data_IF_461181681650
#
_entry.id   IF_461181681650
#
_cell.length_a   1.000
_cell.length_b   1.000
_cell.length_c   1.000
_cell.angle_alpha   90.00
_cell.angle_beta   90.00
_cell.angle_gamma   90.00
#
_symmetry.space_group_name_H-M   'P 1'
#
loop_
_entity.id
_entity.type
_entity.pdbx_description
1 polymer ?
#
# COMPACT_ATOMS: atom_id res chain seq x y z
N UNK A 1 18.93 -16.66 -11.35
CA UNK A 1 18.64 -15.51 -10.99
C UNK A 1 19.49 -14.68 -10.24
N UNK A 2 19.51 -13.77 -10.95
CA UNK A 2 20.66 -12.64 -10.70
C UNK A 2 20.22 -12.02 -9.18
N UNK A 3 21.62 -12.10 -8.59
CA UNK A 3 21.78 -12.01 -6.97
C UNK A 3 20.68 -9.95 -6.97
N UNK A 4 21.16 -9.63 -7.50
CA UNK A 4 20.92 -8.32 -7.82
C UNK A 4 18.92 -7.95 -8.09
N UNK A 5 18.21 -8.84 -8.43
CA UNK A 5 17.15 -8.88 -8.40
C UNK A 5 16.29 -8.74 -6.70
N UNK A 6 16.90 -9.17 -5.93
CA UNK A 6 16.25 -8.95 -4.47
C UNK A 6 17.28 -7.58 -3.93
N UNK A 7 18.52 -7.85 -4.04
CA UNK A 7 19.27 -6.94 -3.60
C UNK A 7 18.78 -5.62 -3.28
N UNK A 8 18.75 -5.28 -4.55
CA UNK A 8 18.40 -3.33 -5.10
C UNK A 8 17.45 -3.61 -3.97
N UNK A 9 15.96 -3.99 -4.21
CA UNK A 9 14.94 -3.78 -3.96
C UNK A 9 14.87 -3.54 -2.18
N UNK A 10 15.54 -4.65 -1.81
CA UNK A 10 15.69 -4.94 -0.38
C UNK A 10 16.60 -3.29 0.26
N UNK A 11 17.26 -2.69 -0.22
CA UNK A 11 17.95 -1.55 -0.01
C UNK A 11 17.26 -0.50 -0.55
N UNK A 12 16.00 -0.50 -1.94
CA UNK A 12 15.36 0.55 -1.35
C UNK A 12 13.77 0.49 -0.54
N UNK A 13 14.12 -0.40 -0.02
CA UNK A 13 12.66 -0.39 1.42
C UNK A 13 13.45 -0.36 2.38
N UNK A 14 14.68 -0.82 2.86
CA UNK A 14 15.51 -0.10 3.96
C UNK A 14 15.74 2.05 3.64
N UNK A 15 16.22 2.11 2.63
CA UNK A 15 16.17 3.78 2.30
C UNK A 15 14.68 4.54 2.97
N UNK A 16 13.67 3.61 2.47
CA UNK A 16 12.38 4.66 2.43
C UNK A 16 12.20 4.20 4.11
N UNK A 17 12.49 2.94 4.35
CA UNK A 17 11.92 2.79 6.08
C UNK A 17 12.80 4.07 6.68
N UNK A 18 13.77 3.91 6.68
CA UNK A 18 14.62 5.47 7.27
C UNK A 18 14.22 6.73 6.95
N UNK A 19 14.04 6.96 5.54
CA UNK A 19 13.23 8.07 5.33
C UNK A 19 11.78 8.68 6.05
N UNK A 20 11.39 7.10 6.47
CA UNK A 20 10.05 7.51 7.32
C UNK A 20 10.48 7.86 8.41
N UNK A 21 10.92 7.14 9.31
CA UNK A 21 11.71 7.63 10.42
C UNK A 21 11.94 9.17 10.42
N UNK A 22 13.44 9.53 9.64
CA UNK A 22 13.51 11.12 9.78
C UNK A 22 12.17 11.75 9.08
N UNK A 23 11.51 11.55 8.40
CA UNK A 23 10.29 12.63 8.23
C UNK A 23 9.26 12.90 9.51
N UNK A 24 9.17 11.44 10.19
CA UNK A 24 8.39 11.69 11.49
C UNK A 24 9.76 12.28 12.61
N UNK A 25 10.87 12.65 12.35
CA UNK A 25 11.81 13.63 13.36
C UNK A 25 11.87 14.55 13.14
N UNK A 26 11.76 15.49 11.63
CA UNK A 26 11.21 16.72 11.20
C UNK A 26 10.28 16.84 11.41
N UNK A 27 9.04 16.44 11.26
CA UNK A 27 7.45 17.19 11.90
C UNK A 27 7.33 17.52 13.31
N UNK A 28 8.73 16.45 14.06
CA UNK A 28 8.47 16.88 15.51
C UNK A 28 9.45 18.30 16.00
N UNK A 29 10.42 18.38 15.19
CA UNK A 29 11.20 19.53 15.42
C UNK A 29 10.84 20.52 14.61
N UNK A 30 9.80 20.65 13.62
CA UNK A 30 8.63 21.81 13.02
C UNK A 30 7.97 22.22 14.00
N UNK A 31 7.99 21.80 15.47
CA UNK A 31 7.42 22.23 16.67
C UNK A 31 5.76 23.08 16.19
N UNK A 32 5.06 22.26 15.45
CA UNK A 32 3.95 22.69 14.86
C UNK A 32 2.63 22.52 15.93
N UNK A 33 2.14 23.87 16.40
CA UNK A 33 0.56 23.82 17.35
C UNK A 33 -0.64 22.67 16.92
N UNK A 34 -0.71 22.29 16.07
CA UNK A 34 -2.01 21.32 16.02
C UNK A 34 -1.71 20.25 14.82
N UNK A 35 -2.47 19.03 15.29
CA UNK A 35 -2.68 17.25 14.62
C UNK A 35 -2.67 18.26 13.18
N UNK A 36 -3.60 18.74 12.81
CA UNK A 36 -3.91 18.94 11.18
C UNK A 36 -2.30 19.56 10.48
N UNK A 37 -1.88 20.39 11.06
CA UNK A 37 -0.31 20.49 10.81
C UNK A 37 0.91 19.86 10.99
N UNK A 38 0.32 18.89 11.43
CA UNK A 38 1.65 17.70 11.62
C UNK A 38 1.35 17.10 10.35
N UNK A 39 0.25 16.53 10.42
CA UNK A 39 -0.24 15.40 9.09
C UNK A 39 -0.24 16.12 8.35
N UNK A 40 -0.23 17.06 7.67
CA UNK A 40 -0.29 18.09 6.37
C UNK A 40 1.22 18.50 6.18
N UNK A 41 2.20 18.35 7.01
CA UNK A 41 3.64 18.40 6.65
C UNK A 41 4.04 17.12 6.64
N UNK A 42 3.41 16.25 7.26
CA UNK A 42 3.69 14.49 7.25
C UNK A 42 3.14 14.68 5.54
N UNK A 43 2.35 14.64 5.11
CA UNK A 43 2.15 14.01 4.06
C UNK A 43 2.66 14.86 2.95
N UNK A 44 3.25 16.48 2.64
CA UNK A 44 4.37 17.02 1.95
C UNK A 44 5.60 16.20 2.10
N UNK A 45 5.82 16.48 3.20
CA UNK A 45 7.34 15.17 3.33
C UNK A 45 7.37 14.07 2.44
N UNK A 46 6.26 12.94 2.14
CA UNK A 46 5.85 11.74 2.18
C UNK A 46 6.04 12.11 0.29
N UNK A 47 5.46 12.68 -0.11
CA UNK A 47 5.36 13.48 -1.67
C UNK A 47 6.96 13.71 -1.96
N UNK A 48 7.86 14.72 -1.11
CA UNK A 48 9.24 14.93 -1.14
C UNK A 48 10.05 13.63 -1.51
N UNK A 49 9.62 12.70 -0.93
CA UNK A 49 10.30 10.99 -0.36
C UNK A 49 9.54 10.46 -1.48
N UNK A 50 8.96 10.55 -2.07
CA UNK A 50 7.78 9.94 -3.63
C UNK A 50 8.79 10.37 -4.65
N UNK A 51 9.04 11.73 -4.91
CA UNK A 51 10.04 12.67 -5.82
C UNK A 51 10.95 12.19 -5.92
N UNK A 52 11.86 11.91 -4.80
CA UNK A 52 13.07 11.46 -4.54
C UNK A 52 13.13 10.03 -5.28
N UNK A 53 11.96 8.84 -4.86
CA UNK A 53 12.66 7.58 -5.41
C UNK A 53 12.14 7.38 -6.87
N UNK A 54 11.29 8.34 -7.89
CA UNK A 54 10.82 8.56 -9.21
C UNK A 54 12.11 9.16 -9.31
N UNK A 55 12.99 9.92 -9.25
CA UNK A 55 14.38 10.31 -9.43
C UNK A 55 15.11 9.20 -9.40
N UNK A 56 15.74 8.66 -8.41
CA UNK A 56 16.38 7.62 -8.49
C UNK A 56 15.65 6.36 -9.21
N UNK A 57 14.80 6.26 -9.49
CA UNK A 57 14.09 5.14 -10.74
C UNK A 57 14.71 5.80 -12.37
N UNK A 58 14.56 7.32 -12.21
CA UNK A 58 14.95 8.00 -13.93
C UNK A 58 16.52 7.69 -14.06
N UNK A 59 16.90 8.41 -12.71
CA UNK A 59 18.94 7.62 -12.90
C UNK A 59 19.47 6.80 -12.98
N UNK A 60 18.93 5.40 -12.25
CA UNK A 60 19.75 4.58 -11.71
C UNK A 60 18.79 3.30 -11.47
N UNK A 61 17.39 2.37 -11.87
CA UNK A 61 16.91 1.77 -11.48
C UNK A 61 16.36 1.53 -12.93
N UNK A 62 15.28 2.49 -13.55
CA UNK A 62 14.97 2.64 -14.95
C UNK A 62 13.71 1.32 -15.35
N UNK A 63 13.23 1.06 -14.18
CA UNK A 63 11.82 0.39 -14.25
C UNK A 63 10.82 1.48 -14.86
N UNK A 64 10.25 0.83 -15.91
CA UNK A 64 8.98 1.60 -16.79
C UNK A 64 8.04 1.11 -15.88
N UNK A 65 6.98 2.45 -15.31
CA UNK A 65 5.74 2.11 -14.35
C UNK A 65 4.85 2.38 -14.97
N UNK A 66 3.64 1.15 -14.71
CA UNK A 66 2.74 1.26 -15.92
C UNK A 66 1.71 2.37 -15.24
N UNK A 67 1.71 3.65 -15.39
CA UNK A 67 0.43 4.31 -15.44
C UNK A 67 -0.76 4.58 -15.98
N UNK A 68 -1.54 3.44 -16.04
CA UNK A 68 -2.47 3.51 -16.85
C UNK A 68 -3.46 3.50 -16.30
N UNK A 69 -4.61 4.69 -16.79
CA UNK A 69 -5.72 5.22 -16.07
C UNK A 69 -6.93 4.75 -16.59
N UNK A 70 -7.59 3.06 -15.99
CA UNK A 70 -8.27 2.51 -16.75
C UNK A 70 -9.38 2.14 -15.30
N UNK A 71 -11.04 2.56 -15.34
CA UNK A 71 -11.83 2.38 -14.50
C UNK A 71 -12.98 0.98 -15.33
N UNK A 72 -11.96 0.79 -16.32
CA UNK A 72 -12.85 -0.82 -17.58
C UNK A 72 -13.28 -1.81 -16.81
N UNK A 73 -12.62 -2.00 -15.57
CA UNK A 73 -13.24 -3.11 -14.34
C UNK A 73 -14.49 -2.35 -13.81
N UNK A 74 -14.57 -1.21 -13.13
CA UNK A 74 -16.14 -0.72 -12.68
C UNK A 74 -16.78 -0.48 -14.29
N UNK A 75 -16.52 0.04 -14.97
CA UNK A 75 -17.05 0.36 -15.94
C UNK A 75 -18.24 -1.23 -16.50
N UNK A 76 -17.54 -2.27 -16.76
CA UNK A 76 -17.85 -3.42 -16.44
C UNK A 76 -18.74 -4.03 -15.28
N UNK A 77 -18.45 -3.62 -14.14
CA UNK A 77 -19.32 -4.03 -13.19
C UNK A 77 -19.91 -2.93 -12.13
N UNK A 78 -20.75 -2.68 -13.32
CA UNK A 78 -21.74 -1.68 -12.68
C UNK A 78 -22.53 -1.68 -11.62
N UNK A 79 -23.16 -2.74 -11.18
CA UNK A 79 -23.99 -3.02 -9.59
C UNK A 79 -22.79 -3.16 -8.49
N UNK A 80 -21.16 -3.63 -8.86
CA UNK A 80 -20.58 -3.44 -7.63
C UNK A 80 -20.18 -1.95 -7.98
N UNK A 81 -19.53 -1.24 -8.69
CA UNK A 81 -19.23 0.22 -8.49
C UNK A 81 -20.28 1.20 -7.74
N UNK A 82 -21.81 0.66 -7.84
CA UNK A 82 -23.08 1.59 -7.27
C UNK A 82 -23.19 1.15 -6.10
N UNK A 83 -22.84 -0.20 -5.88
CA UNK A 83 -22.62 -0.52 -4.17
C UNK A 83 -21.28 0.29 -3.21
N UNK A 84 -20.24 0.68 -3.91
CA UNK A 84 -19.22 0.78 -3.28
C UNK A 84 -19.27 1.77 -3.30
N UNK A 85 -19.98 2.60 -3.77
CA UNK A 85 -20.15 4.44 -3.98
C UNK A 85 -21.25 4.65 -2.76
N UNK A 86 -22.28 3.79 -2.71
CA UNK A 86 -23.04 4.23 -1.38
C UNK A 86 -22.61 3.94 -0.62
N UNK A 87 -21.96 2.60 -0.41
CA UNK A 87 -21.18 2.67 1.21
C UNK A 87 -20.46 4.02 1.45
N UNK A 88 -19.50 4.04 0.03
CA UNK A 88 -18.42 5.56 0.02
C UNK A 88 -19.55 6.52 1.13
N UNK A 89 -20.45 7.31 0.48
CA UNK A 89 -21.54 7.95 0.77
C UNK A 89 -22.13 8.10 1.91
N UNK A 90 -22.29 6.40 2.66
CA UNK A 90 -22.95 6.53 3.64
C UNK A 90 -21.68 6.51 5.15
N UNK A 91 -20.92 6.02 4.70
CA UNK A 91 -19.52 6.35 5.51
C UNK A 91 -19.31 7.79 6.16
N UNK A 92 -19.07 8.59 4.85
CA UNK A 92 -18.94 10.28 4.65
C UNK A 92 -19.96 10.92 5.37
N UNK A 93 -21.57 10.58 5.53
CA UNK A 93 -22.37 11.75 5.99
C UNK A 93 -22.25 11.21 7.31
N UNK A 94 -21.88 9.80 7.80
CA UNK A 94 -21.75 9.12 9.13
C UNK A 94 -20.37 9.96 9.83
N UNK A 95 -19.75 10.39 9.27
CA UNK A 95 -18.14 10.75 9.80
C UNK A 95 -17.73 11.81 9.21
N UNK A 96 -18.13 13.02 8.97
CA UNK A 96 -17.76 13.80 8.44
C UNK A 96 -16.56 14.65 8.78
N UNK A 97 -16.68 14.57 9.91
CA UNK A 97 -15.37 15.34 10.94
C UNK A 97 -14.35 14.66 10.95
N UNK A 98 -13.99 13.55 10.04
CA UNK A 98 -13.00 12.56 9.91
C UNK A 98 -12.08 12.34 8.58
N UNK A 99 -13.35 13.26 7.87
CA UNK A 99 -12.92 13.59 6.17
C UNK A 99 -11.83 14.00 5.99
N UNK A 100 -11.34 15.12 6.44
CA UNK A 100 -10.21 16.15 5.89
C UNK A 100 -8.96 14.93 6.63
N UNK A 101 -8.80 14.15 7.42
CA UNK A 101 -7.55 13.31 7.92
C UNK A 101 -8.09 12.09 6.58
N UNK A 102 -9.39 11.53 6.78
CA UNK A 102 -9.08 10.66 5.70
C UNK A 102 -9.06 10.66 4.29
N UNK A 103 -9.37 11.79 3.86
CA UNK A 103 -8.91 12.49 2.47
C UNK A 103 -7.18 11.94 2.30
N UNK A 104 -6.68 13.29 3.18
CA UNK A 104 -5.11 13.76 3.59
C UNK A 104 -4.05 12.54 3.25
N UNK A 105 -4.53 11.35 4.29
CA UNK A 105 -3.95 10.48 4.41
C UNK A 105 -3.62 9.51 3.84
N UNK A 106 -5.24 9.10 3.01
CA UNK A 106 -5.13 7.71 2.34
C UNK A 106 -5.01 7.78 0.82
N UNK A 107 -5.15 9.58 0.33
CA UNK A 107 -4.38 9.76 -1.19
C UNK A 107 -3.14 9.53 -0.70
N UNK A 108 -2.47 10.27 0.51
CA UNK A 108 -0.87 10.18 0.11
C UNK A 108 -0.67 8.71 0.02
N UNK A 109 -0.81 7.92 0.94
CA UNK A 109 -0.57 6.65 1.04
C UNK A 109 -1.07 6.05 -0.09
N UNK A 110 -1.81 5.90 -0.50
CA UNK A 110 -2.20 5.33 -2.09
C UNK A 110 -1.34 5.90 -2.85
N UNK A 111 -1.15 6.98 -3.39
CA UNK A 111 0.23 7.36 -3.96
C UNK A 111 1.23 6.88 -3.39
N UNK A 112 1.70 7.10 -2.95
CA UNK A 112 3.37 7.32 -2.48
C UNK A 112 3.91 5.89 -2.41
N UNK A 113 3.26 5.15 -1.89
CA UNK A 113 3.44 3.52 -1.35
C UNK A 113 3.17 2.63 -2.86
N UNK A 114 2.12 2.98 -3.37
CA UNK A 114 2.00 2.37 -4.35
C UNK A 114 3.38 2.67 -5.84
N UNK A 115 3.61 3.76 -5.80
CA UNK A 115 4.75 4.01 -6.69
C UNK A 115 5.79 3.62 -6.50
N UNK A 116 6.31 3.27 -5.24
CA UNK A 116 7.36 2.81 -4.27
C UNK A 116 7.35 1.38 -4.60
N UNK A 117 6.48 0.78 -3.69
CA UNK A 117 6.28 -0.27 -3.62
C UNK A 117 5.63 -1.68 -4.65
N UNK A 118 5.07 -0.83 -5.63
CA UNK A 118 4.34 -1.59 -7.06
C UNK A 118 5.08 -1.07 -7.93
N UNK A 119 5.44 0.28 -7.98
CA UNK A 119 5.61 0.65 -9.55
C UNK A 119 7.76 0.58 -9.63
N UNK A 120 7.78 0.40 -8.70
CA UNK A 120 9.58 0.71 -8.40
C UNK A 120 9.65 -0.98 -8.22
N UNK A 121 9.67 -1.57 -6.85
CA UNK A 121 9.96 -2.53 -6.06
C UNK A 121 9.50 -3.93 -6.81
N UNK A 122 8.17 -3.89 -6.49
CA UNK A 122 7.69 -5.41 -7.46
C UNK A 122 8.06 -5.12 -8.97
N UNK A 123 7.54 -3.98 -9.59
CA UNK A 123 8.32 -4.26 -11.02
C UNK A 123 9.31 -4.71 -11.11
N UNK A 124 10.41 -4.05 -10.91
CA UNK A 124 11.60 -4.07 -10.40
C UNK A 124 12.28 -6.14 -10.60
N UNK A 125 11.64 -6.54 -9.70
CA UNK A 125 11.75 -8.10 -9.36
C UNK A 125 11.04 -9.07 -10.12
N UNK A 126 9.91 -8.28 -11.00
CA UNK A 126 9.04 -9.08 -12.15
C UNK A 126 10.13 -8.91 -13.10
N UNK A 127 10.55 -7.87 -13.49
CA UNK A 127 11.37 -7.39 -14.56
C UNK A 127 13.01 -8.41 -14.83
N UNK A 128 13.67 -8.75 -13.43
CA UNK A 128 14.91 -9.43 -12.94
C UNK A 128 14.50 -10.96 -12.90
N UNK A 129 13.40 -11.76 -13.27
CA UNK A 129 12.42 -12.63 -13.43
C UNK A 129 12.01 -13.12 -14.96
N UNK A 130 13.27 -12.37 -15.62
CA UNK A 130 12.10 -12.53 -17.04
C UNK A 130 12.27 -14.53 -17.57
N UNK A 131 13.10 -15.06 -16.56
CA UNK A 131 13.54 -16.32 -17.42
C UNK A 131 12.83 -17.63 -16.20
N UNK A 132 11.44 -17.01 -15.58
CA UNK A 132 10.74 -17.83 -14.57
C UNK A 132 9.39 -17.52 -15.22
N UNK A 133 8.72 -18.80 -15.27
CA UNK A 133 7.28 -18.80 -15.62
C UNK A 133 6.23 -17.38 -15.29
N UNK A 134 5.73 -17.29 -15.96
CA UNK A 134 4.98 -15.78 -15.60
C UNK A 134 3.87 -15.95 -14.31
N UNK A 135 3.04 -16.69 -14.28
CA UNK A 135 2.53 -17.06 -12.72
C UNK A 135 3.51 -17.23 -11.86
N UNK A 136 4.32 -18.00 -11.65
CA UNK A 136 5.14 -17.74 -10.47
C UNK A 136 6.27 -16.55 -10.18
N UNK A 137 6.64 -15.79 -11.36
CA UNK A 137 7.12 -14.20 -11.75
C UNK A 137 6.15 -13.70 -10.82
N UNK A 138 5.29 -13.10 -10.92
CA UNK A 138 3.93 -12.52 -10.65
C UNK A 138 3.73 -12.86 -8.87
N UNK A 139 4.02 -13.99 -8.88
CA UNK A 139 3.37 -14.41 -7.30
C UNK A 139 4.76 -14.15 -6.37
N UNK A 140 6.18 -14.63 -6.34
CA UNK A 140 7.48 -14.18 -6.39
C UNK A 140 7.28 -12.50 -6.19
N UNK A 141 7.23 -11.88 -7.18
CA UNK A 141 7.17 -9.93 -6.95
C UNK A 141 6.18 -10.06 -6.01
N UNK A 142 4.82 -10.34 -6.41
CA UNK A 142 3.84 -9.39 -5.66
C UNK A 142 3.92 -10.08 -3.85
N UNK A 143 4.17 -11.33 -3.38
CA UNK A 143 4.86 -11.83 -1.88
C UNK A 143 5.89 -10.67 -1.43
N UNK A 144 6.93 -10.73 -2.28
CA UNK A 144 8.10 -10.20 -1.92
C UNK A 144 7.75 -9.25 -1.50
N UNK A 145 7.21 -7.77 -2.64
CA UNK A 145 7.05 -6.44 -2.13
C UNK A 145 5.67 -6.50 -1.14
N UNK A 146 5.15 -7.53 -0.98
CA UNK A 146 4.04 -7.59 -0.42
C UNK A 146 4.41 -7.14 1.42
N UNK A 147 5.43 -8.37 2.00
CA UNK A 147 5.98 -8.28 3.06
C UNK A 147 7.44 -7.47 2.92
N UNK A 148 7.36 -6.57 2.21
CA UNK A 148 8.11 -5.48 2.18
C UNK A 148 7.35 -4.61 3.09
N UNK A 149 5.83 -4.35 2.29
CA UNK A 149 5.40 -3.26 2.32
C UNK A 149 4.60 -3.68 3.78
N UNK A 150 4.32 -4.54 4.39
CA UNK A 150 3.71 -5.02 5.54
C UNK A 150 4.97 -4.32 6.91
N UNK A 151 6.06 -4.68 6.38
CA UNK A 151 7.62 -4.28 6.90
C UNK A 151 7.66 -2.97 7.49
N UNK A 152 7.01 -2.25 6.55
CA UNK A 152 7.46 -0.64 6.66
C UNK A 152 6.50 -0.10 7.62
N UNK A 153 5.29 -0.99 8.09
CA UNK A 153 4.54 -0.60 9.03
C UNK A 153 5.06 -1.05 10.79
N UNK A 154 6.10 -1.51 10.90
CA UNK A 154 6.84 -1.72 12.13
C UNK A 154 7.40 0.17 12.87
N UNK A 155 7.32 0.94 11.62
CA UNK A 155 7.11 2.46 12.21
C UNK A 155 5.94 3.13 13.02
N UNK A 156 5.31 1.73 13.01
CA UNK A 156 3.55 2.41 13.91
C UNK A 156 4.71 2.37 15.41
N UNK A 157 5.22 0.91 15.58
CA UNK A 157 5.51 1.05 17.51
C UNK A 157 5.80 2.23 17.80
N UNK A 158 6.05 3.39 17.00
CA UNK A 158 6.44 4.49 18.05
C UNK A 158 4.71 5.28 18.33
N UNK A 159 3.68 4.83 18.23
CA UNK A 159 2.19 5.29 18.04
C UNK A 159 1.39 4.35 18.36
N UNK A 160 1.99 3.25 18.66
CA UNK A 160 1.44 1.94 19.33
C UNK A 160 1.76 0.62 19.52
N UNK A 161 1.06 -0.34 20.37
CA UNK A 161 1.66 -1.26 21.05
C UNK A 161 2.03 -2.60 20.06
N UNK A 162 2.59 -3.61 20.71
CA UNK A 162 3.63 -4.32 19.81
C UNK A 162 2.51 -4.97 18.99
N UNK A 163 1.47 -6.02 19.44
CA UNK A 163 0.42 -6.77 19.38
C UNK A 163 -0.89 -6.23 18.28
N UNK A 164 -0.83 -4.85 18.08
CA UNK A 164 -1.67 -4.06 16.99
C UNK A 164 -0.83 -3.82 16.39
N UNK A 165 0.21 -3.57 16.18
CA UNK A 165 1.84 -3.26 14.95
C UNK A 165 1.96 -4.84 14.29
N UNK A 166 1.96 -5.63 14.89
CA UNK A 166 2.17 -7.38 14.19
C UNK A 166 0.66 -7.06 13.42
N UNK A 167 -0.10 -7.54 14.03
CA UNK A 167 -1.77 -7.38 13.23
C UNK A 167 -1.34 -6.49 11.91
N UNK A 168 -0.75 -5.40 12.22
CA UNK A 168 -0.54 -4.15 11.15
C UNK A 168 -0.16 -4.69 9.58
N UNK A 169 1.13 -5.13 9.99
CA UNK A 169 2.34 -5.69 9.50
C UNK A 169 2.15 -6.83 8.70
N UNK A 170 1.23 -7.67 9.47
CA UNK A 170 0.49 -9.19 9.17
C UNK A 170 -0.31 -8.75 8.03
N UNK A 171 -1.24 -7.92 8.27
CA UNK A 171 -2.28 -7.44 7.38
C UNK A 171 -2.22 -6.76 6.25
N UNK A 172 -0.93 -5.72 6.49
CA UNK A 172 -0.09 -4.95 5.46
C UNK A 172 0.17 -5.64 4.50
N UNK A 173 1.37 -6.93 4.81
CA UNK A 173 1.71 -8.05 3.63
C UNK A 173 0.81 -8.25 2.89
N UNK A 174 -0.44 -9.04 3.64
CA UNK A 174 -1.20 -9.85 2.80
C UNK A 174 -1.96 -8.90 1.65
N UNK A 175 -2.51 -7.81 2.35
CA UNK A 175 -3.10 -6.99 1.13
C UNK A 175 -2.08 -5.81 -0.30
N UNK A 176 -0.86 -6.02 0.27
CA UNK A 176 0.25 -5.47 -0.50
C UNK A 176 0.32 -6.87 -1.19
N UNK A 177 0.80 -8.17 -1.01
CA UNK A 177 0.43 -9.05 -2.52
C UNK A 177 -0.52 -8.76 -2.93
N UNK A 178 -1.96 -8.87 -3.01
CA UNK A 178 -3.17 -8.77 -3.60
C UNK A 178 -2.54 -7.87 -4.36
N UNK A 179 -2.58 -6.62 -3.58
CA UNK A 179 -2.09 -5.23 -4.74
C UNK A 179 -0.68 -5.08 -5.78
N UNK A 180 -0.09 -5.99 -5.62
CA UNK A 180 1.23 -6.71 -6.58
C UNK A 180 0.72 -7.32 -7.54
N UNK A 181 -0.40 -8.07 -7.02
CA UNK A 181 -0.64 -9.18 -8.15
C UNK A 181 -1.99 -8.47 -8.89
N UNK A 182 -2.63 -7.18 -8.58
CA UNK A 182 -3.83 -6.84 -9.37
C UNK A 182 -2.35 -5.62 -10.51
N UNK A 183 -1.54 -4.95 -9.76
CA UNK A 183 -0.71 -4.23 -10.67
C UNK A 183 0.22 -4.87 -11.69
N UNK A 184 0.55 -6.51 -11.65
CA UNK A 184 1.54 -6.74 -12.70
C UNK A 184 0.58 -7.86 -13.78
N UNK A 185 -0.82 -7.89 -13.28
CA UNK A 185 -2.04 -8.33 -13.92
C UNK A 185 -2.40 -7.46 -14.63
N UNK A 186 -3.09 -6.54 -14.30
CA UNK A 186 -3.57 -5.39 -14.98
C UNK A 186 -2.50 -4.22 -15.46
N UNK A 187 -1.31 -3.75 -15.39
CA UNK A 187 -0.61 -2.97 -15.51
C UNK A 187 -1.03 -1.63 -15.91
N UNK A 188 -1.90 -1.53 -14.13
CA UNK A 188 -2.60 -0.23 -14.32
C UNK A 188 -2.68 0.21 -12.68
N UNK A 189 -1.58 1.17 -12.17
CA UNK A 189 -0.82 1.29 -11.07
C UNK A 189 -1.99 2.88 -10.28
N UNK A 190 -2.33 3.42 -11.27
CA UNK A 190 -3.94 4.34 -10.54
C UNK A 190 -4.89 3.56 -10.28
N UNK A 191 -5.05 2.51 -10.67
CA UNK A 191 -6.19 1.07 -10.23
C UNK A 191 -5.86 0.83 -9.11
N UNK A 192 -4.63 0.42 -8.82
CA UNK A 192 -4.39 -0.09 -7.16
C UNK A 192 -4.24 1.34 -6.25
N UNK A 193 -3.66 2.35 -6.78
CA UNK A 193 -3.70 3.69 -6.22
C UNK A 193 -5.18 3.54 -5.67
N UNK A 194 -6.17 3.74 -6.75
CA UNK A 194 -7.58 4.29 -5.79
C UNK A 194 -7.88 3.09 -5.10
N UNK A 195 -7.69 1.44 -5.59
CA UNK A 195 -8.34 0.54 -4.15
C UNK A 195 -7.55 0.67 -3.12
N UNK A 196 -6.27 0.96 -3.04
CA UNK A 196 -5.80 1.31 -1.49
C UNK A 196 -6.09 2.86 -0.96
N UNK A 197 -5.98 3.46 -1.83
CA UNK A 197 -7.10 4.91 -1.19
C UNK A 197 -8.31 4.55 -0.68
N UNK A 198 -8.91 3.90 -1.49
CA UNK A 198 -10.51 3.43 -0.96
C UNK A 198 -10.36 2.28 0.32
N UNK A 199 -9.31 1.67 0.32
CA UNK A 199 -9.01 0.52 1.79
C UNK A 199 -8.93 1.65 3.06
N UNK A 200 -8.03 2.20 2.84
CA UNK A 200 -7.38 3.71 4.08
C UNK A 200 -8.64 4.31 4.16
N UNK A 201 -8.45 4.76 3.04
CA UNK A 201 -10.33 6.30 3.68
C UNK A 201 -11.17 5.37 4.41
N UNK A 202 -11.87 4.12 4.04
CA UNK A 202 -13.11 4.02 4.83
C UNK A 202 -12.68 3.58 6.10
N UNK A 203 -11.60 2.61 6.86
CA UNK A 203 -10.99 2.53 7.48
C UNK A 203 -10.64 4.19 8.68
N UNK A 204 -9.84 5.13 8.07
CA UNK A 204 -9.65 6.66 8.85
C UNK A 204 -10.80 7.14 8.90
N UNK A 205 -11.79 7.34 7.94
CA UNK A 205 -13.30 7.85 7.98
C UNK A 205 -14.28 7.43 9.33
N UNK A 206 -13.82 6.03 8.93
CA UNK A 206 -15.28 5.79 10.79
C UNK A 206 -14.08 5.56 11.51
N UNK A 207 -12.84 5.45 11.57
CA UNK A 207 -12.10 5.07 12.91
C UNK A 207 -11.62 6.86 13.35
N UNK A 208 -11.25 7.73 12.52
CA UNK A 208 -11.02 8.86 12.76
C UNK A 208 -9.21 8.75 13.26
N UNK A 209 -8.53 7.22 12.93
CA UNK A 209 -7.46 7.33 13.25
C UNK A 209 -6.43 6.16 12.14
N UNK A 210 -5.23 6.86 12.24
CA UNK A 210 -4.30 5.47 11.34
C UNK A 210 -3.94 4.36 12.24
N UNK A 211 -4.17 4.33 13.24
CA UNK A 211 -3.41 3.51 14.64
C UNK A 211 -4.43 2.16 14.59
N UNK A 212 -3.93 0.68 14.37
CA UNK A 212 -5.03 -0.18 14.78
C UNK A 212 -5.21 -0.48 16.44
N UNK A 213 -6.05 -0.91 16.86
CA UNK A 213 -6.52 -1.45 18.21
C UNK A 213 -6.17 -2.47 18.37
N UNK A 214 -6.18 -2.96 20.06
CA UNK A 214 -5.77 -3.58 20.47
C UNK A 214 -7.46 -4.70 20.88
N UNK A 215 -7.36 -5.50 19.90
CA UNK A 215 -8.75 -6.44 20.13
C UNK A 215 -8.15 -7.73 21.01
N UNK A 216 -7.05 -8.00 21.62
CA UNK A 216 -6.62 -8.87 22.00
C UNK A 216 -6.18 -10.34 20.78
N UNK A 217 -4.87 -11.46 21.69
CA UNK A 217 -4.15 -11.94 20.95
C UNK A 217 -5.19 -13.05 19.94
N UNK A 218 -6.05 -13.49 20.69
CA UNK A 218 -6.63 -14.99 19.72
C UNK A 218 -7.75 -13.51 18.48
N UNK A 219 -8.44 -12.94 18.81
CA UNK A 219 -9.14 -12.13 17.88
C UNK A 219 -8.47 -11.14 16.51
N UNK A 220 -7.08 -11.31 16.79
CA UNK A 220 -5.82 -10.84 16.02
C UNK A 220 -5.20 -11.77 15.25
N UNK A 221 -5.10 -13.34 15.56
CA UNK A 221 -4.59 -13.95 14.88
C UNK A 221 -5.82 -14.61 14.01
N UNK A 222 -7.08 -14.57 14.78
CA UNK A 222 -8.31 -15.07 13.46
C UNK A 222 -8.20 -14.17 12.50
N UNK A 223 -8.36 -13.08 12.69
CA UNK A 223 -8.20 -11.65 11.75
C UNK A 223 -7.33 -11.89 10.67
N UNK A 224 -6.05 -11.95 11.02
CA UNK A 224 -4.78 -12.32 10.05
C UNK A 224 -4.94 -12.96 9.61
N UNK A 225 -5.72 -14.08 9.73
CA UNK A 225 -5.57 -15.42 9.35
C UNK A 225 -6.70 -15.41 8.04
N UNK A 226 -7.83 -15.16 8.68
CA UNK A 226 -8.87 -15.05 7.46
C UNK A 226 -8.54 -14.09 6.24
N UNK A 227 -8.04 -12.83 7.00
CA UNK A 227 -7.62 -11.45 5.73
C UNK A 227 -6.36 -12.65 4.72
N UNK A 228 -5.41 -13.24 4.69
CA UNK A 228 -4.74 -13.81 3.91
C UNK A 228 -5.19 -14.85 3.55
N UNK A 229 -6.05 -15.56 3.77
CA UNK A 229 -6.71 -16.93 2.89
C UNK A 229 -7.66 -15.84 2.00
N UNK A 230 -8.39 -15.19 2.23
CA UNK A 230 -9.49 -14.31 1.43
C UNK A 230 -8.76 -13.72 0.52
N UNK A 231 -7.80 -12.77 0.45
CA UNK A 231 -6.67 -12.25 -0.15
C UNK A 231 -5.92 -13.09 -1.62
N UNK A 232 -5.36 -13.56 -0.25
CA UNK A 232 -4.48 -15.08 -1.60
C UNK A 232 -5.83 -16.15 -2.45
N UNK A 233 -6.58 -15.89 -1.72
CA UNK A 233 -7.64 -16.92 -2.73
C UNK A 233 -7.95 -15.46 -4.00
N UNK A 234 -9.04 -14.44 -3.64
CA UNK A 234 -8.46 -13.84 -4.91
C UNK A 234 -7.43 -13.51 -5.73
N UNK A 235 -6.28 -13.10 -5.18
CA UNK A 235 -5.05 -12.79 -6.01
C UNK A 235 -5.01 -14.54 -6.93
N UNK A 236 -5.17 -15.43 -5.97
CA UNK A 236 -4.96 -16.75 -7.04
C UNK A 236 -5.78 -16.67 -8.05
N UNK A 237 -7.48 -16.35 -7.75
CA UNK A 237 -8.58 -16.51 -8.83
C UNK A 237 -8.09 -15.44 -10.17
N UNK A 238 -7.30 -14.08 -9.26
CA UNK A 238 -7.24 -13.47 -10.80
C UNK A 238 -6.24 -13.89 -11.65
N UNK A 239 -5.01 -14.52 -10.71
CA UNK A 239 -3.78 -14.75 -11.75
C UNK A 239 -4.44 -15.96 -12.40
N UNK A 240 -5.35 -17.18 -12.51
CA UNK A 240 -5.93 -18.11 -12.69
C UNK A 240 -6.58 -17.90 -13.71
N UNK A 241 -7.31 -16.72 -13.93
CA UNK A 241 -8.08 -16.46 -15.09
C UNK A 241 -7.65 -15.18 -16.03
N UNK A 242 -6.52 -14.86 -15.84
CA UNK A 242 -5.44 -13.65 -16.38
C UNK A 242 -4.44 -13.65 -16.92
N UNK A 243 -3.45 -15.26 -16.60
CA UNK A 243 -2.64 -15.32 -16.74
C UNK A 243 -2.59 -16.45 -17.49
N UNK A 244 -2.25 -16.87 -19.08
CA UNK A 244 -1.94 -18.24 -19.47
C UNK A 244 -1.53 -18.98 -18.96
#
# INVERSE_FOLDING_TARGET
>A
MEKKTFIIPVGLVGLYAVLLVISGRIVQLLSLNSSNSKTFASVIINFVICALFLWLNKKYIRVKIDFKFTFSFFKRHKILATVLAIITILIVIGNVKNLPLALMVSLQAGIVEEVICRGIISKYIYNGLNKVEEKRRIWISAIFSGLAFGMLHFINLFRQGLLPTINQVIAAAAIGMLFGVIYLVYKNLFGTIFIHFLNDFWIIAVTGTITEQDLGTVAMIISSMLYWIILGFIAWRIIKKKVA
#
